data_IF_152245747674
#
_entry.id   IF_152245747674
#
_cell.length_a   1.000
_cell.length_b   1.000
_cell.length_c   1.000
_cell.angle_alpha   90.00
_cell.angle_beta   90.00
_cell.angle_gamma   90.00
#
_symmetry.space_group_name_H-M   'P 1'
#
loop_
_entity.id
_entity.type
_entity.pdbx_description
1 polymer ?
#
# COMPACT_ATOMS: atom_id res chain seq x y z
N UNK A 1 7.74 58.78 -12.14
CA UNK A 1 7.13 58.25 -10.64
C UNK A 1 5.63 57.75 -11.44
N UNK A 2 6.36 56.55 -12.11
CA UNK A 2 4.55 55.93 -12.65
C UNK A 2 4.87 53.91 -13.25
N UNK A 3 5.91 54.40 -13.25
CA UNK A 3 6.91 52.65 -13.43
C UNK A 3 7.44 51.97 -12.40
N UNK A 4 7.00 51.67 -11.40
CA UNK A 4 7.84 51.30 -9.97
C UNK A 4 6.20 50.12 -9.40
N UNK A 5 5.34 50.45 -9.61
CA UNK A 5 4.58 49.45 -9.06
C UNK A 5 3.80 48.53 -9.52
N UNK A 6 4.30 48.19 -10.98
CA UNK A 6 4.10 46.66 -11.99
C UNK A 6 4.38 45.28 -11.58
N UNK A 7 5.96 45.74 -10.91
CA UNK A 7 6.53 44.47 -10.14
C UNK A 7 6.31 44.09 -9.04
N UNK A 8 5.74 43.99 -8.38
CA UNK A 8 5.53 44.15 -6.81
C UNK A 8 4.04 43.64 -6.99
N UNK A 9 3.37 42.80 -8.14
CA UNK A 9 1.91 42.10 -8.16
C UNK A 9 2.73 40.55 -8.82
N UNK A 10 3.75 40.69 -9.07
CA UNK A 10 3.74 39.08 -10.10
C UNK A 10 4.85 38.18 -8.79
N UNK A 11 5.28 38.27 -8.04
CA UNK A 11 5.87 37.24 -6.40
C UNK A 11 4.91 36.51 -5.72
N UNK A 12 3.34 37.06 -5.99
CA UNK A 12 2.68 36.03 -5.43
C UNK A 12 1.76 34.98 -5.99
N UNK A 13 2.58 34.09 -6.90
CA UNK A 13 2.31 33.34 -8.01
C UNK A 13 3.24 31.87 -7.53
N UNK A 14 4.06 32.14 -6.43
CA UNK A 14 4.77 31.17 -5.90
C UNK A 14 4.49 30.31 -4.62
N UNK A 15 4.24 29.02 -5.01
CA UNK A 15 4.44 27.95 -4.11
C UNK A 15 2.78 27.25 -3.20
N UNK A 16 2.09 26.79 -3.82
CA UNK A 16 1.48 25.26 -3.51
C UNK A 16 1.39 24.44 -4.60
N UNK A 17 2.45 24.49 -5.08
CA UNK A 17 2.69 22.69 -4.95
C UNK A 17 2.68 21.44 -3.59
N UNK A 18 1.10 21.78 -3.38
CA UNK A 18 0.86 20.42 -2.40
C UNK A 18 0.77 19.28 -3.23
N UNK A 19 1.60 18.77 -3.02
CA UNK A 19 1.40 17.11 -3.49
C UNK A 19 0.63 16.66 -2.51
N UNK A 20 -0.55 16.53 -3.35
CA UNK A 20 -2.00 15.98 -3.33
C UNK A 20 -1.92 14.99 -2.96
N UNK A 21 -2.34 14.67 -1.69
CA UNK A 21 -2.55 13.51 -1.11
C UNK A 21 -4.10 12.90 -1.38
N UNK A 22 -4.02 12.30 -2.42
CA UNK A 22 -5.40 11.62 -2.96
C UNK A 22 -5.51 10.91 -2.91
N UNK A 23 -6.80 10.47 -2.15
CA UNK A 23 -7.58 9.52 -1.44
C UNK A 23 -7.77 8.99 -3.13
N UNK A 24 -7.65 7.47 -3.20
CA UNK A 24 -7.54 6.81 -4.78
C UNK A 24 -9.15 6.19 -4.95
N UNK A 25 -9.65 6.80 -5.98
CA UNK A 25 -10.81 6.28 -6.26
C UNK A 25 -11.42 4.63 -6.60
N UNK A 26 -11.79 3.99 -6.36
CA UNK A 26 -12.19 2.58 -6.78
C UNK A 26 -11.26 1.92 -8.28
N UNK A 27 -11.45 2.94 -9.21
CA UNK A 27 -11.08 2.55 -10.33
C UNK A 27 -9.44 2.72 -10.03
N UNK A 28 -8.65 3.77 -9.31
CA UNK A 28 -7.30 3.80 -9.04
C UNK A 28 -6.75 2.72 -8.30
N UNK A 29 -7.24 2.41 -7.27
CA UNK A 29 -6.62 1.12 -6.62
C UNK A 29 -7.12 -0.03 -7.05
N UNK A 30 -7.79 -0.55 -8.22
CA UNK A 30 -7.85 -1.75 -8.27
C UNK A 30 -6.80 -1.72 -9.51
N UNK A 31 -6.73 -0.75 -9.92
CA UNK A 31 -5.35 -0.45 -11.49
C UNK A 31 -3.45 -0.73 -10.50
N UNK A 32 -3.84 0.47 -9.37
CA UNK A 32 -2.95 -0.26 -8.66
C UNK A 32 -2.33 -1.49 -8.41
N UNK A 33 -3.26 -2.13 -7.80
CA UNK A 33 -3.60 -3.60 -7.36
C UNK A 33 -3.17 -4.47 -8.25
N UNK A 34 -3.39 -4.01 -9.62
CA UNK A 34 -3.38 -4.59 -11.21
C UNK A 34 -1.76 -4.43 -11.36
N UNK A 35 -1.13 -3.43 -10.87
CA UNK A 35 -0.17 -3.00 -11.05
C UNK A 35 1.25 -3.74 -10.54
N UNK A 36 0.52 -4.24 -9.52
CA UNK A 36 1.25 -5.36 -8.01
C UNK A 36 1.97 -6.70 -8.46
N UNK A 37 0.92 -6.64 -9.47
CA UNK A 37 1.00 -8.43 -9.92
C UNK A 37 2.49 -8.77 -10.47
N UNK A 38 3.27 -9.37 -10.14
CA UNK A 38 4.52 -9.66 -10.75
C UNK A 38 4.26 -10.79 -11.93
N UNK A 39 4.96 -10.23 -12.85
CA UNK A 39 4.92 -11.35 -14.12
C UNK A 39 4.75 -12.19 -14.26
N UNK A 40 5.46 -13.46 -13.23
CA UNK A 40 5.46 -14.59 -12.39
C UNK A 40 3.81 -14.89 -12.32
N UNK A 41 3.34 -13.83 -11.55
CA UNK A 41 1.59 -14.55 -11.01
C UNK A 41 0.52 -14.01 -12.55
N UNK A 42 0.89 -13.69 -13.03
CA UNK A 42 0.17 -13.56 -14.04
C UNK A 42 -0.99 -14.27 -15.02
N UNK A 43 -0.24 -15.63 -15.23
CA UNK A 43 -0.28 -16.50 -15.89
C UNK A 43 -0.18 -18.12 -15.08
N UNK A 44 0.26 -17.73 -13.89
CA UNK A 44 0.39 -19.23 -13.47
C UNK A 44 -1.07 -19.77 -12.41
N UNK A 45 -1.48 -20.95 -12.28
CA UNK A 45 -1.62 -21.95 -11.13
C UNK A 45 -1.73 -21.83 -9.85
N UNK A 46 -0.39 -21.65 -9.46
CA UNK A 46 0.18 -21.13 -8.72
C UNK A 46 0.96 -19.93 -8.08
N UNK A 47 0.85 -19.08 -6.96
CA UNK A 47 1.05 -18.35 -6.76
C UNK A 47 2.51 -18.19 -5.77
N UNK A 48 3.49 -17.24 -6.70
CA UNK A 48 4.86 -17.55 -6.49
C UNK A 48 5.16 -16.15 -5.31
N UNK A 49 5.48 -16.37 -4.17
CA UNK A 49 5.57 -15.14 -3.81
C UNK A 49 7.06 -14.53 -3.86
N UNK A 50 8.25 -15.29 -4.41
CA UNK A 50 9.27 -14.67 -5.16
C UNK A 50 8.82 -14.15 -6.11
N UNK A 51 9.59 -12.64 -6.23
CA UNK A 51 9.53 -12.00 -7.30
C UNK A 51 8.10 -10.71 -8.00
N UNK A 52 7.65 -11.20 -6.74
CA UNK A 52 6.23 -10.19 -6.28
C UNK A 52 6.08 -8.93 -5.86
N UNK A 53 6.01 -7.55 -6.82
CA UNK A 53 5.37 -6.69 -5.62
C UNK A 53 4.64 -7.10 -5.00
N UNK A 54 5.32 -7.06 -3.59
CA UNK A 54 4.11 -7.33 -2.27
C UNK A 54 4.56 -6.12 -1.33
N UNK A 55 2.76 -5.72 -1.10
CA UNK A 55 2.91 -4.59 0.15
C UNK A 55 2.49 -5.29 1.29
N UNK A 56 3.98 -4.12 1.77
CA UNK A 56 4.36 -5.38 3.12
C UNK A 56 3.52 -3.96 4.75
N UNK A 57 3.37 -4.98 5.68
CA UNK A 57 3.59 -4.25 6.58
C UNK A 57 3.98 -4.55 7.65
N UNK A 58 4.53 -3.65 8.80
CA UNK A 58 4.84 -4.27 10.06
C UNK A 58 4.05 -5.29 11.09
N UNK A 59 4.35 -6.00 11.55
CA UNK A 59 3.64 -7.14 12.73
C UNK A 59 4.39 -7.15 13.79
N UNK A 60 5.05 -6.66 14.38
CA UNK A 60 5.55 -6.58 15.62
C UNK A 60 4.35 -6.58 16.65
N UNK A 61 4.46 -7.66 17.42
CA UNK A 61 3.57 -7.43 18.29
C UNK A 61 1.70 -7.82 17.88
N UNK A 62 1.99 -8.17 16.73
CA UNK A 62 0.51 -8.46 15.75
C UNK A 62 -0.05 -7.47 15.61
N UNK A 63 0.92 -6.07 15.43
CA UNK A 63 0.07 -4.56 14.96
C UNK A 63 -0.75 -4.69 13.95
N UNK A 64 -0.51 -5.00 12.65
CA UNK A 64 -1.33 -5.41 11.82
C UNK A 64 -2.70 -5.46 12.03
N UNK A 65 -2.87 -6.71 12.94
CA UNK A 65 -4.25 -7.53 13.56
C UNK A 65 -4.95 -6.14 14.54
N UNK A 66 -4.17 -5.42 14.99
CA UNK A 66 -4.79 -4.96 15.85
C UNK A 66 -5.22 -3.11 16.05
N UNK A 67 -3.99 -2.56 14.71
CA UNK A 67 -3.69 -1.38 14.79
C UNK A 67 -4.90 -0.43 13.60
N UNK A 68 -6.14 0.69 14.30
CA UNK A 68 -6.21 1.53 13.90
C UNK A 68 -6.18 1.61 12.17
N UNK A 69 -4.85 2.14 12.02
CA UNK A 69 -4.50 2.68 10.91
C UNK A 69 -3.21 1.70 10.68
N UNK A 70 -3.01 1.30 9.30
CA UNK A 70 -2.44 0.59 8.98
C UNK A 70 -1.75 1.44 7.39
N UNK A 71 -0.17 1.30 7.53
CA UNK A 71 0.93 1.78 6.33
C UNK A 71 1.30 0.94 5.79
N UNK A 72 0.95 -0.05 4.47
CA UNK A 72 1.56 -0.63 3.69
C UNK A 72 2.33 0.18 2.84
N UNK A 73 3.38 -0.54 2.47
CA UNK A 73 4.85 -0.02 1.52
C UNK A 73 4.74 -1.44 0.04
N UNK A 74 4.93 -0.83 -0.84
CA UNK A 74 5.09 -1.20 -1.94
C UNK A 74 6.38 -1.78 -1.73
N UNK A 75 6.76 -2.93 -1.77
CA UNK A 75 8.08 -3.51 -1.80
C UNK A 75 8.55 -3.57 -3.22
N UNK A 76 9.17 -3.01 -3.99
CA UNK A 76 9.86 -2.81 -5.07
C UNK A 76 12.03 -2.88 -5.39
N UNK A 77 11.65 -3.88 -5.12
CA UNK A 77 13.26 -4.47 -5.59
C UNK A 77 13.77 -4.25 -4.10
N UNK A 78 13.39 -4.49 -3.27
CA UNK A 78 13.51 -4.41 -1.73
C UNK A 78 13.41 -3.62 -0.87
N UNK A 79 13.08 -2.46 -1.27
CA UNK A 79 13.31 -1.40 -0.87
C UNK A 79 12.36 -0.97 0.92
N UNK A 80 11.38 -1.46 0.40
CA UNK A 80 10.16 -1.59 2.02
C UNK A 80 10.96 -2.45 2.88
N UNK A 81 11.15 -3.78 2.55
CA UNK A 81 11.90 -4.60 3.21
C UNK A 81 13.10 -4.47 4.06
N UNK A 82 13.83 -3.32 3.05
CA UNK A 82 14.94 -2.65 3.78
C UNK A 82 14.88 -1.15 4.95
N UNK A 83 13.85 -1.11 4.68
CA UNK A 83 12.92 0.29 5.15
C UNK A 83 12.42 -0.41 6.95
N UNK A 84 11.95 -1.55 6.81
CA UNK A 84 11.62 -2.05 7.37
C UNK A 84 12.57 -2.82 8.55
N UNK A 85 13.74 -3.55 7.97
CA UNK A 85 14.94 -3.87 8.66
C UNK A 85 15.63 -2.98 9.62
N UNK A 86 15.51 -1.55 8.75
CA UNK A 86 17.06 -0.42 9.26
C UNK A 86 16.49 0.07 10.27
N UNK A 87 15.51 0.97 9.37
CA UNK A 87 14.71 2.14 9.96
C UNK A 87 13.48 1.97 11.41
N UNK A 88 12.27 0.70 10.53
CA UNK A 88 11.55 0.38 11.91
C UNK A 88 11.98 -0.24 12.72
N UNK A 89 13.33 -1.10 12.22
CA UNK A 89 13.20 -2.33 13.67
C UNK A 89 12.30 -3.16 13.33
N UNK A 90 11.92 -3.87 12.42
CA UNK A 90 10.83 -4.98 12.50
C UNK A 90 11.16 -5.35 11.77
N UNK A 91 11.22 -7.14 12.17
CA UNK A 91 11.71 -8.25 11.04
C UNK A 91 10.53 -9.12 10.78
N UNK A 92 9.44 -8.79 11.84
CA UNK A 92 8.04 -9.25 10.80
C UNK A 92 6.84 -8.72 10.39
N UNK A 93 6.83 -9.30 9.17
CA UNK A 93 5.80 -8.27 8.17
C UNK A 93 5.00 -9.18 8.00
N UNK A 94 3.36 -8.56 7.86
CA UNK A 94 2.48 -9.53 6.19
C UNK A 94 2.56 -8.49 5.31
N UNK A 95 2.81 -9.90 3.78
CA UNK A 95 3.08 -9.24 2.36
C UNK A 95 1.49 -9.15 2.34
N UNK A 96 1.03 -8.57 1.67
CA UNK A 96 -0.02 -8.59 0.58
C UNK A 96 0.30 -8.92 -0.73
N UNK A 97 0.93 -10.18 -1.51
CA UNK A 97 0.80 -10.77 -2.48
C UNK A 97 -0.75 -10.80 -3.88
N UNK A 98 -0.70 -9.67 -4.56
CA UNK A 98 -1.55 -9.81 -5.65
C UNK A 98 -1.57 -10.48 -7.03
N UNK A 99 -2.59 -11.72 -7.11
CA UNK A 99 -2.08 -12.40 -8.27
C UNK A 99 -3.05 -12.05 -9.15
N UNK A 100 -4.42 -11.53 -8.95
CA UNK A 100 -5.58 -10.68 -9.53
C UNK A 100 -5.79 -8.95 -9.43
N UNK A 101 -6.49 -8.47 -10.27
CA UNK A 101 -6.81 -7.42 -10.16
C UNK A 101 -7.77 -7.16 -8.49
N UNK A 102 -8.25 -8.40 -7.94
CA UNK A 102 -9.03 -7.95 -6.65
C UNK A 102 -8.95 -9.38 -6.15
N UNK A 103 -7.54 -9.77 -5.91
CA UNK A 103 -7.50 -11.04 -4.93
C UNK A 103 -5.74 -11.02 -4.77
N UNK A 104 -5.84 -11.03 -3.05
CA UNK A 104 -4.45 -11.43 -2.91
C UNK A 104 -3.80 -12.53 -1.86
N UNK A 105 -2.68 -12.90 -1.82
CA UNK A 105 -2.72 -14.19 -0.77
C UNK A 105 -1.87 -12.59 0.49
N UNK A 106 -2.32 -13.75 1.45
CA UNK A 106 -1.86 -12.29 2.82
C UNK A 106 -0.27 -13.69 3.31
N UNK A 107 0.75 -13.13 3.38
CA UNK A 107 2.01 -13.77 3.46
C UNK A 107 2.71 -13.39 4.77
N UNK A 108 2.65 -14.15 5.46
CA UNK A 108 3.59 -14.39 6.84
C UNK A 108 5.10 -14.29 6.64
N UNK A 109 6.04 -12.65 7.17
CA UNK A 109 7.16 -12.96 6.52
C UNK A 109 8.15 -12.77 7.53
N UNK A 110 9.11 -13.20 8.23
CA UNK A 110 10.30 -13.27 8.84
C UNK A 110 11.62 -12.63 7.97
N UNK A 111 11.51 -11.06 8.00
CA UNK A 111 12.49 -10.68 6.82
C UNK A 111 13.67 -10.63 7.31
N UNK A 112 14.36 -10.42 8.84
CA UNK A 112 16.06 -11.16 8.99
C UNK A 112 15.96 -11.98 8.95
N UNK A 113 15.57 -13.07 8.78
CA UNK A 113 15.72 -14.53 8.44
C UNK A 113 15.67 -15.12 7.06
N UNK A 114 14.87 -14.22 6.19
CA UNK A 114 14.62 -14.21 4.67
C UNK A 114 13.61 -15.54 5.02
N UNK A 115 12.92 -15.79 5.75
CA UNK A 115 11.66 -16.83 5.73
C UNK A 115 10.33 -16.41 5.32
N UNK A 116 9.56 -17.25 4.71
CA UNK A 116 8.25 -17.08 4.78
C UNK A 116 7.76 -18.03 5.06
N UNK A 117 6.12 -17.82 5.42
CA UNK A 117 5.28 -19.13 5.61
C UNK A 117 4.59 -19.58 4.34
N UNK A 118 4.56 -20.59 4.29
CA UNK A 118 3.94 -21.69 3.35
C UNK A 118 2.50 -20.84 3.18
N UNK A 119 2.03 -20.50 1.64
CA UNK A 119 0.56 -20.24 2.01
C UNK A 119 -0.35 -21.32 2.03
N UNK A 120 -1.59 -21.16 2.48
CA UNK A 120 -3.08 -22.43 2.49
C UNK A 120 -4.06 -21.96 1.87
N UNK A 121 -4.83 -22.56 1.81
CA UNK A 121 -6.23 -21.76 1.46
C UNK A 121 -7.11 -20.92 1.82
N UNK A 122 -6.48 -21.20 3.58
CA UNK A 122 -7.02 -20.18 3.87
C UNK A 122 -6.46 -18.46 4.16
N UNK A 123 -5.74 -18.47 3.52
CA UNK A 123 -4.19 -17.13 3.52
C UNK A 123 -5.04 -16.34 1.98
N UNK A 124 -6.04 -16.72 1.09
CA UNK A 124 -6.33 -16.11 0.14
C UNK A 124 -7.93 -15.01 0.45
N UNK A 125 -7.20 -13.86 -0.46
CA UNK A 125 -8.34 -13.04 0.21
C UNK A 125 -8.99 -12.40 -1.33
N UNK A 126 -10.09 -11.94 -1.31
CA UNK A 126 -10.58 -11.13 -2.16
C UNK A 126 -10.99 -9.83 -1.51
N UNK A 127 -10.95 -8.32 -2.47
CA UNK A 127 -11.27 -7.07 -2.35
C UNK A 127 -12.53 -6.62 -3.06
N UNK A 128 -13.64 -6.46 -2.01
CA UNK A 128 -14.63 -5.40 -2.79
C UNK A 128 -14.43 -3.69 -2.70
N UNK A 129 -14.29 -2.81 -3.49
CA UNK A 129 -14.39 -1.74 -3.42
C UNK A 129 -15.17 -0.88 -3.98
N UNK A 130 -15.56 0.00 -3.06
CA UNK A 130 -17.02 0.80 -3.39
C UNK A 130 -16.54 2.17 -3.09
N UNK A 131 -17.24 3.52 -3.81
CA UNK A 131 -16.96 4.42 -3.61
C UNK A 131 -18.72 5.02 -2.72
N UNK A 132 -18.26 5.67 -1.66
CA UNK A 132 -19.44 5.68 -0.32
C UNK A 132 -19.47 6.88 -0.27
N UNK A 133 -20.39 8.22 -0.09
CA UNK A 133 -20.34 9.19 0.64
C UNK A 133 -18.97 9.61 0.46
N UNK A 134 -18.48 9.77 -0.59
CA UNK A 134 -16.91 10.31 -0.87
C UNK A 134 -15.83 9.94 -0.25
N UNK A 135 -16.33 8.59 0.16
CA UNK A 135 -15.25 7.71 0.63
C UNK A 135 -14.75 6.37 -0.05
N UNK A 136 -13.53 6.01 -0.27
CA UNK A 136 -13.32 4.55 -1.22
C UNK A 136 -13.29 3.71 0.31
N UNK A 137 -13.97 2.89 0.15
CA UNK A 137 -14.15 1.52 1.14
C UNK A 137 -13.82 0.47 0.36
N UNK A 138 -13.02 -0.66 1.29
CA UNK A 138 -12.17 -1.70 0.55
C UNK A 138 -12.62 -2.85 1.71
N UNK A 139 -13.56 -4.00 0.81
CA UNK A 139 -13.50 -4.81 1.99
C UNK A 139 -13.14 -5.86 1.72
N UNK A 140 -12.43 -6.56 2.47
CA UNK A 140 -11.62 -7.89 2.96
C UNK A 140 -12.53 -9.13 3.13
N UNK A 141 -12.17 -10.30 2.10
CA UNK A 141 -13.30 -11.25 2.13
C UNK A 141 -12.46 -12.10 1.69
N UNK A 142 -12.54 -13.24 2.36
CA UNK A 142 -12.66 -14.51 2.61
C UNK A 142 -13.69 -15.64 2.13
N UNK A 143 -13.54 -16.35 1.15
CA UNK A 143 -14.87 -17.36 0.82
C UNK A 143 -16.01 -16.71 0.79
N UNK A 144 -16.14 -15.75 0.39
CA UNK A 144 -17.26 -14.49 1.01
C UNK A 144 -17.74 -13.78 2.07
N UNK A 145 -17.03 -14.37 3.00
CA UNK A 145 -17.35 -13.71 4.40
C UNK A 145 -16.80 -12.58 4.45
N UNK A 146 -16.97 -11.36 5.11
CA UNK A 146 -16.53 -10.02 5.52
C UNK A 146 -15.52 -11.18 6.74
N UNK A 147 -14.15 -10.37 6.08
CA UNK A 147 -12.87 -10.72 7.43
C UNK A 147 -12.88 -9.05 8.00
N UNK A 148 -12.51 -8.35 7.02
CA UNK A 148 -12.37 -6.85 7.55
C UNK A 148 -12.77 -5.61 6.32
N UNK A 149 -12.77 -4.32 6.80
CA UNK A 149 -13.35 -3.30 6.26
C UNK A 149 -12.94 -1.69 6.46
N UNK A 150 -12.21 -1.59 5.10
CA UNK A 150 -11.14 -0.37 5.64
C UNK A 150 -11.47 0.95 4.73
N UNK A 151 -11.70 2.08 5.42
CA UNK A 151 -11.80 3.24 4.19
C UNK A 151 -10.25 3.22 4.11
N UNK A 152 -10.12 3.66 2.98
CA UNK A 152 -8.84 4.30 1.79
C UNK A 152 -8.25 5.68 2.18
N UNK A 153 -7.57 5.84 2.99
CA UNK A 153 -7.45 7.24 2.78
C UNK A 153 -6.40 8.19 2.47
N UNK A 154 -5.44 7.70 2.08
CA UNK A 154 -4.71 8.02 1.03
C UNK A 154 -3.37 6.53 -0.15
N UNK A 155 -3.13 7.33 -1.09
CA UNK A 155 -1.87 6.39 -1.80
C UNK A 155 -1.08 7.78 -2.32
N UNK A 156 0.11 7.34 -1.75
CA UNK A 156 1.31 8.70 -2.08
C UNK A 156 2.82 7.74 -2.58
N UNK A 157 3.19 8.53 -3.00
CA UNK A 157 4.63 8.40 -3.56
C UNK A 157 5.38 9.00 -2.22
N UNK A 158 6.65 8.45 -2.00
CA UNK A 158 7.42 8.61 -0.52
C UNK A 158 8.80 8.31 -0.82
N UNK A 159 10.33 8.99 0.01
CA UNK A 159 10.85 8.37 0.33
C UNK A 159 11.30 7.43 1.41
N UNK A 160 11.73 6.62 1.02
CA UNK A 160 11.73 5.39 2.31
C UNK A 160 13.08 5.61 3.14
N UNK A 161 14.13 5.39 1.96
CA UNK A 161 15.64 5.26 2.04
C UNK A 161 16.41 6.39 1.42
N UNK A 162 17.42 6.81 2.24
CA UNK A 162 17.86 8.29 1.32
C UNK A 162 18.58 8.22 0.17
N UNK A 163 18.14 7.22 -0.60
CA UNK A 163 18.52 7.15 -1.82
C UNK A 163 16.80 7.60 -2.24
N UNK A 164 17.50 8.25 -3.89
CA UNK A 164 15.97 8.98 -4.22
C UNK A 164 14.96 8.42 -5.16
N UNK A 165 14.70 6.76 -4.83
CA UNK A 165 13.76 6.16 -5.40
C UNK A 165 12.66 6.39 -4.53
N UNK A 166 11.57 6.64 -5.31
CA UNK A 166 10.03 6.76 -4.70
C UNK A 166 9.73 5.33 -4.68
N UNK A 167 8.57 5.40 -3.52
CA UNK A 167 8.46 3.95 -3.08
C UNK A 167 7.05 4.33 -3.37
N UNK A 168 6.13 4.03 -3.27
CA UNK A 168 4.64 3.87 -2.50
C UNK A 168 3.88 3.42 -1.49
N UNK A 169 3.30 4.25 -0.99
CA UNK A 169 2.75 4.03 0.19
C UNK A 169 1.02 3.97 0.34
N UNK A 170 0.01 3.15 0.49
CA UNK A 170 -1.16 2.97 0.76
C UNK A 170 -1.75 2.58 2.27
N UNK A 171 -1.89 4.03 2.84
CA UNK A 171 -3.25 4.30 4.23
C UNK A 171 -3.98 4.06 4.56
N UNK A 172 -4.42 3.00 5.03
CA UNK A 172 -6.12 2.57 5.46
C UNK A 172 -6.26 2.62 6.76
N UNK A 173 -7.80 3.22 7.58
CA UNK A 173 -8.12 3.25 8.47
C UNK A 173 -9.08 2.19 8.31
N UNK A 174 -9.09 1.07 9.74
CA UNK A 174 -10.07 -0.30 9.72
C UNK A 174 -11.32 0.94 10.50
N UNK A 175 -12.57 -0.53 9.87
CA UNK A 175 -13.99 0.49 10.35
C UNK A 175 -13.97 -0.98 10.83
N UNK A 176 -14.55 -0.45 12.90
CA UNK A 176 -15.00 -1.71 13.56
C UNK A 176 -16.10 -1.71 13.08
N UNK A 177 -16.65 -2.99 13.06
CA UNK A 177 -17.84 -3.63 12.57
C UNK A 177 -18.75 -4.17 13.88
#
# INVERSE_FOLDING_TARGET
MRIVCIFLALSFFGQELFGQISRPTKSQLLNIFKSSIGEENRNKRAITTTGSVSWLICNKDSSFYKSDTLYLYGDNYGDASNYYIQIKDCCNVIGLVFYRKAAFAQVEQELCRSRSKVVTNKDFYTVAISDENNQTIMKVLRNKQLIDTFNVIAFEEISLLKEERSNKRLTLVRQKI
#
